data_IF_300843548811
#
_entry.id   IF_300843548811
#
_cell.length_a   1.000
_cell.length_b   1.000
_cell.length_c   1.000
_cell.angle_alpha   90.00
_cell.angle_beta   90.00
_cell.angle_gamma   90.00
#
_symmetry.space_group_name_H-M   'P 1'
#
loop_
_entity.id
_entity.type
_entity.pdbx_description
1 polymer ?
#
# COMPACT_ATOMS: atom_id res chain seq x y z
N UNK A 1 -10.63 18.64 -63.50
CA UNK A 1 -10.04 18.95 -62.57
C UNK A 1 -11.09 18.94 -61.43
N UNK A 2 -12.49 18.97 -61.32
CA UNK A 2 -13.40 19.24 -60.00
C UNK A 2 -14.17 18.06 -59.45
N UNK A 3 -13.72 16.59 -60.38
CA UNK A 3 -13.42 15.66 -59.90
C UNK A 3 -12.47 15.08 -58.77
N UNK A 4 -11.46 15.16 -59.27
CA UNK A 4 -9.78 15.07 -58.82
C UNK A 4 -9.84 15.38 -57.14
N UNK A 5 -10.30 16.69 -57.25
CA UNK A 5 -10.16 17.42 -55.85
C UNK A 5 -11.26 17.00 -55.24
N UNK A 6 -12.63 16.45 -55.22
CA UNK A 6 -13.40 15.49 -54.03
C UNK A 6 -13.02 14.29 -54.03
N UNK A 7 -12.04 13.58 -54.83
CA UNK A 7 -11.61 11.99 -54.64
C UNK A 7 -10.47 12.38 -53.58
N UNK A 8 -9.87 13.94 -53.35
CA UNK A 8 -8.57 13.85 -52.20
C UNK A 8 -9.34 14.62 -50.97
N UNK A 9 -10.93 15.15 -51.00
CA UNK A 9 -10.78 15.40 -49.98
C UNK A 9 -12.12 14.28 -49.01
N UNK A 10 -12.64 13.35 -49.82
CA UNK A 10 -13.34 12.18 -49.60
C UNK A 10 -12.10 11.25 -48.73
N UNK A 11 -11.06 11.35 -49.11
CA UNK A 11 -9.64 10.35 -48.43
C UNK A 11 -9.37 11.33 -47.40
N UNK A 12 -9.08 12.23 -47.41
CA UNK A 12 -8.62 13.18 -46.67
C UNK A 12 -10.22 13.08 -45.13
N UNK A 13 -11.19 13.06 -45.49
CA UNK A 13 -12.51 12.64 -44.45
C UNK A 13 -12.44 11.29 -43.76
N UNK A 14 -12.48 10.43 -44.95
CA UNK A 14 -12.07 8.88 -44.28
C UNK A 14 -10.66 8.30 -43.48
N UNK A 15 -9.66 9.56 -43.22
CA UNK A 15 -8.53 9.72 -42.41
C UNK A 15 -8.71 10.34 -41.22
N UNK A 16 -9.88 10.97 -41.01
CA UNK A 16 -10.52 11.02 -39.09
C UNK A 16 -10.88 9.75 -39.12
N UNK A 17 -10.15 8.60 -38.92
CA UNK A 17 -10.43 7.77 -37.52
C UNK A 17 -10.63 8.65 -36.51
N UNK A 18 -12.18 8.11 -35.87
CA UNK A 18 -12.74 9.12 -34.62
C UNK A 18 -11.31 8.96 -33.62
N UNK A 19 -10.47 9.99 -33.30
CA UNK A 19 -9.81 10.05 -32.16
C UNK A 19 -10.67 10.20 -30.85
N UNK A 20 -10.70 8.98 -30.26
CA UNK A 20 -11.18 9.38 -29.11
C UNK A 20 -10.87 10.58 -28.14
N UNK A 21 -12.01 11.23 -28.07
CA UNK A 21 -12.09 12.68 -26.83
C UNK A 21 -11.69 12.06 -25.87
N UNK A 22 -10.71 12.98 -25.40
CA UNK A 22 -10.25 12.75 -23.93
C UNK A 22 -12.00 12.58 -22.68
N UNK A 23 -12.25 13.44 -23.10
CA UNK A 23 -14.03 13.45 -22.63
C UNK A 23 -14.54 12.08 -22.48
N UNK A 24 -14.46 11.52 -23.45
CA UNK A 24 -15.30 10.37 -23.66
C UNK A 24 -14.45 9.17 -22.87
N UNK A 25 -13.19 9.01 -23.08
CA UNK A 25 -12.36 7.78 -22.05
C UNK A 25 -12.51 8.15 -20.69
N UNK A 26 -12.31 9.84 -20.19
CA UNK A 26 -12.85 9.59 -18.48
C UNK A 26 -13.83 9.28 -18.50
N UNK A 27 -14.82 9.23 -19.24
CA UNK A 27 -16.54 9.00 -19.01
C UNK A 27 -16.38 7.46 -18.82
N UNK A 28 -15.58 7.01 -19.73
CA UNK A 28 -15.49 5.15 -20.00
C UNK A 28 -14.82 4.93 -18.46
N UNK A 29 -13.64 5.72 -17.96
CA UNK A 29 -13.29 5.16 -16.78
C UNK A 29 -13.88 5.34 -15.10
N UNK A 30 -15.18 6.12 -15.45
CA UNK A 30 -15.65 7.10 -14.25
C UNK A 30 -16.36 5.72 -14.22
N UNK A 31 -17.37 5.23 -15.38
CA UNK A 31 -18.56 4.03 -15.71
C UNK A 31 -17.92 2.92 -14.91
N UNK A 32 -16.94 2.28 -15.18
CA UNK A 32 -15.92 1.22 -14.95
C UNK A 32 -15.84 1.29 -13.56
N UNK A 33 -15.21 2.54 -12.89
CA UNK A 33 -14.81 2.74 -11.17
C UNK A 33 -14.23 1.38 -10.69
N UNK A 34 -13.52 1.10 -11.34
CA UNK A 34 -11.96 0.33 -10.53
C UNK A 34 -10.73 0.37 -10.74
N UNK A 35 -9.69 0.32 -10.16
CA UNK A 35 -8.28 1.01 -10.05
C UNK A 35 -7.91 -0.78 -10.60
N UNK A 36 -7.28 -0.63 -12.35
CA UNK A 36 -7.20 -2.22 -12.38
C UNK A 36 -5.55 -2.46 -13.15
N UNK A 37 -5.02 -3.15 -12.94
CA UNK A 37 -3.45 -3.61 -13.30
C UNK A 37 -3.87 -4.09 -14.83
N UNK A 38 -2.47 -4.40 -15.93
CA UNK A 38 -2.39 -5.29 -16.87
C UNK A 38 -3.16 -6.62 -15.64
N UNK A 39 -4.07 -7.36 -16.52
CA UNK A 39 -4.18 -8.36 -16.71
C UNK A 39 -3.57 -9.54 -17.29
N UNK A 40 -2.55 -9.16 -18.53
CA UNK A 40 -1.91 -10.25 -19.04
C UNK A 40 -2.49 -10.45 -20.74
N UNK A 41 -3.44 -9.67 -20.77
CA UNK A 41 -3.98 -9.86 -22.27
C UNK A 41 -3.35 -8.75 -23.25
N UNK A 42 -2.91 -9.77 -24.38
CA UNK A 42 -2.09 -8.54 -25.33
C UNK A 42 -3.34 -8.04 -26.47
N UNK A 43 -4.69 -8.80 -26.71
CA UNK A 43 -5.50 -8.45 -27.44
C UNK A 43 -7.33 -7.77 -26.51
N UNK A 44 -7.24 -7.31 -25.90
CA UNK A 44 -8.39 -6.97 -24.81
C UNK A 44 -9.55 -7.16 -25.73
N UNK A 45 -10.52 -7.45 -25.04
CA UNK A 45 -11.76 -6.91 -25.78
C UNK A 45 -12.30 -5.84 -25.82
N UNK A 46 -12.41 -4.52 -27.13
CA UNK A 46 -12.73 -3.35 -26.96
C UNK A 46 -13.31 -2.84 -27.59
N UNK A 47 -14.88 -2.07 -27.44
CA UNK A 47 -15.98 -1.83 -28.30
C UNK A 47 -15.28 -1.03 -29.21
N UNK A 48 -16.20 -0.37 -30.14
CA UNK A 48 -15.68 0.38 -31.58
C UNK A 48 -15.22 1.29 -31.71
N UNK A 49 -14.30 2.35 -30.54
CA UNK A 49 -13.73 3.08 -29.92
C UNK A 49 -12.77 2.84 -29.54
N UNK A 50 -12.22 1.30 -29.47
CA UNK A 50 -11.10 0.83 -28.58
C UNK A 50 -11.07 0.98 -27.29
N UNK A 51 -12.46 1.50 -26.73
CA UNK A 51 -12.48 1.33 -24.94
C UNK A 51 -12.55 0.09 -24.79
N UNK A 52 -12.30 -0.62 -23.21
CA UNK A 52 -12.69 -1.32 -22.46
C UNK A 52 -14.04 -0.99 -21.96
N UNK A 53 -14.77 -2.05 -21.94
CA UNK A 53 -15.75 -2.16 -20.86
C UNK A 53 -15.51 -2.47 -19.72
N UNK A 54 -14.60 -3.04 -19.66
CA UNK A 54 -14.23 -4.12 -18.40
C UNK A 54 -12.91 -3.73 -17.27
N UNK A 55 -12.17 -2.97 -17.85
CA UNK A 55 -10.25 -2.84 -17.76
C UNK A 55 -10.35 -1.84 -17.83
N UNK A 56 -10.05 -0.78 -16.60
CA UNK A 56 -9.57 0.34 -17.01
C UNK A 56 -7.95 0.63 -16.85
N UNK A 57 -7.36 -0.48 -16.48
CA UNK A 57 -5.58 -0.03 -17.67
C UNK A 57 -5.82 0.26 -18.80
N UNK A 58 -6.01 -0.22 -19.69
CA UNK A 58 -6.69 0.04 -21.08
C UNK A 58 -7.36 0.80 -21.41
N UNK A 59 -8.11 1.38 -20.67
CA UNK A 59 -9.07 3.06 -20.74
C UNK A 59 -7.88 4.15 -20.20
N UNK A 60 -7.12 4.17 -19.21
CA UNK A 60 -6.00 4.27 -18.38
C UNK A 60 -4.68 5.06 -20.22
N UNK A 61 -4.28 3.80 -20.16
CA UNK A 61 -3.26 3.77 -21.05
C UNK A 61 -3.29 4.20 -22.51
N UNK A 62 -4.67 4.42 -23.18
CA UNK A 62 -4.97 5.44 -23.65
C UNK A 62 -5.22 7.09 -23.38
N UNK A 63 -5.78 7.17 -22.22
CA UNK A 63 -5.86 8.69 -21.84
C UNK A 63 -4.47 9.56 -21.67
N UNK A 64 -3.60 8.39 -21.50
CA UNK A 64 -2.29 8.98 -21.19
C UNK A 64 -2.03 9.35 -22.07
N UNK A 65 -1.70 8.84 -23.23
CA UNK A 65 -1.37 9.04 -24.68
C UNK A 65 -1.99 10.12 -25.15
N UNK A 66 -2.72 11.11 -24.52
CA UNK A 66 -3.61 12.21 -25.80
C UNK A 66 -3.49 13.77 -24.25
N UNK A 67 -3.37 13.13 -22.86
CA UNK A 67 -3.05 14.31 -22.27
C UNK A 67 -1.86 14.73 -21.89
N UNK A 68 -1.75 15.97 -21.48
CA UNK A 68 -0.43 16.69 -20.94
C UNK A 68 -0.01 16.59 -19.54
N UNK A 69 0.97 16.43 -18.99
CA UNK A 69 1.59 16.45 -17.44
C UNK A 69 0.77 17.61 -17.00
N UNK A 70 0.11 18.67 -17.89
CA UNK A 70 -0.27 19.25 -16.79
C UNK A 70 -1.74 19.19 -16.29
N UNK A 71 -2.37 18.27 -17.53
CA UNK A 71 -3.64 17.54 -17.10
C UNK A 71 -3.55 16.58 -16.05
N UNK A 72 -2.84 16.11 -16.49
CA UNK A 72 -2.74 14.98 -15.16
C UNK A 72 -2.41 15.38 -13.79
N UNK A 73 -2.12 16.41 -13.70
CA UNK A 73 -1.67 17.05 -12.36
C UNK A 73 -3.04 17.86 -11.39
N UNK A 74 -3.85 18.36 -12.83
CA UNK A 74 -5.18 18.28 -12.82
C UNK A 74 -5.89 17.19 -12.52
N UNK A 75 -5.96 15.71 -13.04
CA UNK A 75 -6.81 14.81 -13.32
C UNK A 75 -6.30 14.22 -11.45
N UNK A 76 -5.18 14.32 -10.94
CA UNK A 76 -4.70 14.30 -9.41
C UNK A 76 -5.85 14.69 -8.83
N UNK A 77 -6.74 16.01 -8.59
CA UNK A 77 -7.91 16.86 -8.20
C UNK A 77 -9.02 16.26 -8.76
N UNK A 78 -9.20 15.54 -9.37
CA UNK A 78 -10.73 14.79 -9.68
C UNK A 78 -11.17 14.30 -8.73
N UNK A 79 -12.69 14.35 -9.15
CA UNK A 79 -13.69 13.73 -8.00
C UNK A 79 -13.68 12.65 -7.92
N UNK A 80 -13.42 11.62 -9.10
CA UNK A 80 -13.45 10.47 -8.91
C UNK A 80 -12.23 9.74 -8.49
N UNK A 81 -12.28 8.93 -7.62
CA UNK A 81 -11.04 8.18 -6.74
C UNK A 81 -10.24 7.16 -7.84
N UNK A 82 -10.95 6.82 -8.54
CA UNK A 82 -10.33 5.94 -9.63
C UNK A 82 -9.18 6.79 -10.44
N UNK A 83 -9.76 7.75 -11.65
CA UNK A 83 -9.11 8.39 -12.12
C UNK A 83 -8.09 9.35 -11.33
N UNK A 84 -7.64 10.14 -10.10
CA UNK A 84 -7.13 10.51 -9.60
C UNK A 84 -5.78 9.55 -9.32
N UNK A 85 -6.52 8.49 -9.13
CA UNK A 85 -5.35 7.13 -8.04
C UNK A 85 -4.43 6.85 -9.61
N UNK A 86 -5.05 7.28 -10.84
CA UNK A 86 -4.38 6.26 -11.84
C UNK A 86 -3.25 7.61 -12.44
N UNK A 87 -4.35 8.79 -12.39
CA UNK A 87 -3.24 9.92 -12.57
C UNK A 87 -1.85 10.27 -11.52
N UNK A 88 -2.21 10.21 -10.65
CA UNK A 88 -1.00 9.81 -9.25
C UNK A 88 0.05 8.88 -9.35
N UNK A 89 -0.58 7.98 -9.87
CA UNK A 89 0.16 6.43 -10.04
C UNK A 89 1.41 6.62 -11.63
N UNK A 90 0.78 7.55 -12.65
CA UNK A 90 1.70 7.78 -13.51
C UNK A 90 2.51 8.53 -13.13
N UNK A 91 2.47 10.02 -12.71
CA UNK A 91 3.16 10.91 -12.06
C UNK A 91 4.20 10.45 -11.25
N UNK A 92 3.90 9.29 -10.15
CA UNK A 92 4.96 8.67 -8.99
C UNK A 92 5.40 7.83 -10.10
N UNK A 93 5.08 6.99 -11.08
CA UNK A 93 6.24 6.36 -11.97
C UNK A 93 6.87 6.98 -12.60
N UNK A 94 6.34 8.40 -13.32
CA UNK A 94 7.65 9.28 -14.15
C UNK A 94 8.40 9.91 -13.24
N UNK A 95 8.61 9.87 -12.12
CA UNK A 95 9.54 10.47 -10.76
C UNK A 95 9.14 11.91 -10.90
N UNK A 96 7.78 12.17 -11.60
CA UNK A 96 7.16 13.88 -11.74
C UNK A 96 7.92 14.88 -10.32
N UNK A 97 8.30 15.85 -9.94
CA UNK A 97 8.05 16.73 -9.36
C UNK A 97 7.45 17.11 -8.89
N UNK A 98 6.47 18.18 -9.91
CA UNK A 98 5.36 18.74 -9.65
C UNK A 98 4.48 17.80 -8.57
N UNK A 99 4.38 16.91 -8.53
CA UNK A 99 2.84 16.10 -7.98
C UNK A 99 3.69 16.20 -6.21
N UNK A 100 2.94 16.57 -5.06
CA UNK A 100 3.59 16.78 -3.91
C UNK A 100 2.90 15.19 -3.55
N UNK A 101 3.58 14.02 -3.80
CA UNK A 101 3.55 12.86 -2.37
C UNK A 101 3.35 12.96 -1.49
N UNK A 102 3.49 13.27 -0.66
CA UNK A 102 3.53 14.13 0.61
C UNK A 102 2.10 14.19 1.10
N UNK A 103 1.40 15.27 0.59
CA UNK A 103 0.30 15.89 0.54
C UNK A 103 -0.50 14.82 0.35
N UNK A 104 -0.34 14.12 -0.93
CA UNK A 104 -1.47 13.02 -1.84
C UNK A 104 -1.44 12.21 -1.21
N UNK A 105 -0.51 11.45 0.07
CA UNK A 105 -0.80 10.06 0.95
C UNK A 105 -1.63 10.94 2.16
N UNK A 106 -1.02 11.75 2.86
CA UNK A 106 -1.84 12.79 4.49
C UNK A 106 -2.78 12.92 4.11
N UNK A 107 -3.55 13.46 3.13
CA UNK A 107 -4.76 13.96 2.72
C UNK A 107 -5.37 12.45 2.54
N UNK A 108 -4.79 11.25 2.04
CA UNK A 108 -5.97 10.15 1.59
C UNK A 108 -5.78 9.34 2.64
N UNK A 109 -4.91 9.39 3.99
CA UNK A 109 -4.95 9.00 5.01
C UNK A 109 -6.31 9.61 5.65
N UNK A 110 -6.26 11.06 5.53
CA UNK A 110 -7.31 11.73 6.74
C UNK A 110 -8.74 11.08 5.95
N UNK A 111 -9.18 10.63 4.54
CA UNK A 111 -9.97 10.66 3.59
C UNK A 111 -10.21 9.14 3.93
N UNK A 112 -9.48 8.17 4.17
CA UNK A 112 -9.61 6.84 4.66
C UNK A 112 -10.51 6.28 3.44
N UNK A 113 -10.69 6.49 1.97
CA UNK A 113 -11.75 6.45 0.91
C UNK A 113 -10.75 4.60 0.35
N UNK A 114 -11.86 4.21 0.06
CA UNK A 114 -11.42 2.49 -0.29
C UNK A 114 -12.31 2.58 -1.80
N UNK A 115 -11.18 2.43 -2.56
CA UNK A 115 -11.64 1.65 -4.34
C UNK A 115 -11.46 0.23 -4.71
N UNK A 116 -12.63 -0.55 -5.38
CA UNK A 116 -12.16 -1.44 -5.97
C UNK A 116 -10.84 -1.91 -6.89
N UNK A 117 -10.22 -2.61 -6.72
CA UNK A 117 -8.80 -3.02 -7.37
C UNK A 117 -9.55 -4.21 -8.41
N UNK A 118 -8.26 -4.78 -9.37
CA UNK A 118 -8.59 -5.79 -10.07
C UNK A 118 -6.94 -6.02 -10.07
N UNK A 119 -7.07 -7.34 -10.18
CA UNK A 119 -5.70 -7.92 -10.19
C UNK A 119 -5.72 -8.92 -11.25
N UNK A 120 -5.66 -8.92 -12.58
CA UNK A 120 -6.79 -9.98 -13.49
C UNK A 120 -8.17 -10.21 -12.76
N UNK A 121 -8.47 -11.53 -12.77
CA UNK A 121 -9.70 -11.82 -11.90
C UNK A 121 -9.98 -11.70 -10.69
N UNK A 122 -8.92 -11.14 -9.84
CA UNK A 122 -9.15 -11.01 -8.06
C UNK A 122 -9.92 -9.87 -8.08
N UNK A 123 -10.79 -9.71 -7.36
CA UNK A 123 -11.41 -8.33 -7.12
C UNK A 123 -11.13 -8.01 -5.65
N UNK A 124 -10.54 -7.26 -5.26
CA UNK A 124 -10.78 -6.90 -3.72
C UNK A 124 -10.78 -5.34 -3.65
N UNK A 125 -10.90 -4.58 -2.37
CA UNK A 125 -10.75 -3.14 -1.85
C UNK A 125 -10.12 -2.67 -0.54
N UNK A 126 -9.78 -1.41 -1.64
CA UNK A 126 -7.94 -1.26 -1.03
C UNK A 126 -8.40 -0.30 -0.68
N UNK A 127 -7.37 0.62 0.32
CA UNK A 127 -7.43 2.12 0.73
C UNK A 127 -6.56 3.00 0.12
N UNK A 128 -7.12 4.12 -0.51
CA UNK A 128 -6.49 4.73 -1.35
C UNK A 128 -5.30 5.53 -0.80
N UNK A 129 -4.90 5.78 0.44
CA UNK A 129 -3.09 6.08 1.00
C UNK A 129 -2.86 5.02 0.73
N UNK A 130 -3.03 3.67 1.09
CA UNK A 130 -1.96 2.36 1.39
C UNK A 130 -1.45 2.08 -0.61
N UNK A 131 -2.62 2.39 -1.28
CA UNK A 131 -2.10 2.07 -3.04
C UNK A 131 -1.06 3.01 -2.94
N UNK A 132 -1.47 4.42 -3.02
CA UNK A 132 -0.48 6.16 -3.23
C UNK A 132 1.24 5.50 -2.45
N UNK A 133 0.86 5.34 -0.91
CA UNK A 133 1.99 4.67 -0.67
C UNK A 133 2.93 3.94 -0.59
N UNK A 134 2.33 2.81 -0.99
CA UNK A 134 3.06 1.61 -2.12
C UNK A 134 3.46 2.03 -3.01
N UNK A 135 3.11 2.27 -4.03
CA UNK A 135 3.44 2.99 -5.20
C UNK A 135 5.15 3.46 -4.95
N UNK A 136 4.59 5.06 -3.90
CA UNK A 136 5.99 5.67 -3.98
C UNK A 136 7.31 4.74 -3.54
N UNK A 137 6.77 4.03 -2.34
CA UNK A 137 7.75 3.20 -1.70
C UNK A 137 8.62 1.53 -2.64
N UNK A 138 7.56 1.64 -3.88
CA UNK A 138 8.01 0.45 -4.66
C UNK A 138 8.81 1.53 -5.62
N UNK A 139 8.53 2.28 -5.67
CA UNK A 139 9.04 3.50 -6.96
C UNK A 139 11.11 3.26 -6.20
N UNK A 140 11.03 4.20 -5.19
CA UNK A 140 11.96 4.18 -4.22
C UNK A 140 13.16 3.02 -4.31
N UNK A 141 12.90 1.65 -3.74
CA UNK A 141 12.81 0.27 -4.13
C UNK A 141 13.83 0.16 -4.99
N UNK A 142 12.65 0.30 -6.61
CA UNK A 142 13.36 0.18 -8.07
C UNK A 142 14.47 0.97 -8.52
N UNK A 143 14.65 2.35 -7.84
CA UNK A 143 16.21 2.94 -8.07
C UNK A 143 17.08 2.59 -7.45
N UNK A 144 16.98 1.25 -6.58
CA UNK A 144 18.07 0.12 -5.90
C UNK A 144 18.96 -0.38 -7.29
N UNK A 145 17.32 -0.82 -8.46
CA UNK A 145 17.98 -1.77 -9.09
C UNK A 145 19.07 -1.77 -10.57
N UNK A 146 20.34 -2.83 -10.28
CA UNK A 146 21.48 -2.80 -11.10
C UNK A 146 20.89 -4.34 -11.78
N UNK A 147 21.51 -4.30 -12.70
CA UNK A 147 21.83 -4.81 -14.03
C UNK A 147 21.11 -6.36 -14.01
N UNK A 148 20.00 -6.73 -14.81
CA UNK A 148 19.50 -8.50 -14.40
C UNK A 148 20.52 -9.22 -14.65
N UNK A 149 21.52 -9.08 -14.64
CA UNK A 149 22.67 -10.38 -14.77
C UNK A 149 23.23 -10.28 -13.79
N UNK A 150 23.59 -9.49 -12.83
CA UNK A 150 23.55 -9.65 -10.97
C UNK A 150 22.46 -9.56 -10.15
N UNK A 151 22.05 -11.08 -9.73
CA UNK A 151 21.44 -10.43 -8.04
C UNK A 151 21.43 -11.75 -7.21
N UNK A 152 22.33 -12.02 -6.19
CA UNK A 152 21.80 -12.75 -5.42
C UNK A 152 20.77 -12.16 -4.48
N UNK A 153 19.45 -12.90 -4.44
CA UNK A 153 18.71 -12.31 -3.82
C UNK A 153 19.03 -11.59 -2.34
N UNK A 154 19.77 -11.89 -2.00
CA UNK A 154 20.47 -10.93 -0.61
C UNK A 154 20.73 -9.83 -0.64
N UNK A 155 21.58 -9.49 -1.74
CA UNK A 155 22.17 -8.34 -2.11
C UNK A 155 21.15 -7.37 -2.48
N UNK A 156 20.21 -7.84 -3.22
CA UNK A 156 18.93 -7.08 -3.86
C UNK A 156 18.65 -6.45 -2.64
N UNK A 157 18.05 -7.10 -1.43
CA UNK A 157 17.34 -6.85 -0.52
C UNK A 157 18.53 -5.82 0.49
N UNK A 158 19.56 -5.90 0.62
CA UNK A 158 20.59 -5.21 1.19
C UNK A 158 20.66 -3.73 0.70
N UNK A 159 20.67 -3.87 -0.92
CA UNK A 159 20.50 -2.46 -1.38
C UNK A 159 19.14 -1.92 -1.11
N UNK A 160 17.89 -2.31 -2.10
CA UNK A 160 16.56 -1.82 -1.29
C UNK A 160 16.67 -1.15 -0.43
N UNK A 161 16.91 -1.99 0.75
CA UNK A 161 16.96 -1.14 2.17
C UNK A 161 17.62 0.14 2.34
N UNK A 162 19.34 0.03 1.58
CA UNK A 162 19.95 1.35 1.82
C UNK A 162 19.21 2.61 0.97
N UNK A 163 18.54 1.98 -0.13
CA UNK A 163 17.95 3.28 -1.42
C UNK A 163 16.33 4.04 -0.21
N UNK A 164 15.87 2.66 0.59
CA UNK A 164 14.93 3.39 1.46
C UNK A 164 15.39 4.17 2.55
N UNK A 165 16.44 3.98 2.93
CA UNK A 165 16.77 4.56 3.87
C UNK A 165 17.56 6.38 3.57
N UNK A 166 18.04 6.01 2.54
CA UNK A 166 18.52 7.34 1.19
C UNK A 166 17.60 8.40 1.04
N UNK A 167 16.25 7.85 1.46
CA UNK A 167 14.99 8.80 0.28
C UNK A 167 15.07 9.27 1.46
N UNK A 168 14.81 11.06 0.95
CA UNK A 168 14.73 12.05 2.57
C UNK A 168 12.88 12.39 2.06
N UNK A 169 12.42 12.28 0.96
CA UNK A 169 10.60 12.24 0.90
C UNK A 169 10.15 11.08 1.43
N UNK A 170 10.60 9.94 1.05
CA UNK A 170 10.36 8.78 1.98
C UNK A 170 10.08 9.10 3.61
N UNK A 171 11.63 9.27 4.18
CA UNK A 171 11.81 9.67 5.76
C UNK A 171 10.76 10.27 6.13
N UNK A 172 10.60 11.71 5.49
CA UNK A 172 9.91 12.82 6.10
C UNK A 172 8.02 11.86 5.74
N UNK A 173 7.94 11.26 5.03
CA UNK A 173 6.35 10.59 4.46
C UNK A 173 6.40 9.93 5.81
N UNK A 174 7.36 8.78 6.31
CA UNK A 174 7.32 8.07 7.44
C UNK A 174 6.77 8.63 8.80
N UNK A 175 7.95 10.09 8.77
CA UNK A 175 7.66 10.75 10.15
C UNK A 175 6.56 11.16 10.46
N UNK A 176 5.96 11.59 9.58
CA UNK A 176 4.46 12.03 9.73
C UNK A 176 3.57 11.19 9.79
N UNK A 177 3.74 10.25 9.01
CA UNK A 177 2.74 8.73 9.30
C UNK A 177 2.93 8.87 10.76
N UNK A 178 4.03 8.16 11.15
CA UNK A 178 4.43 8.05 12.69
C UNK A 178 4.14 9.13 13.83
N UNK A 179 3.60 10.40 13.56
CA UNK A 179 3.11 11.22 14.48
C UNK A 179 1.22 11.38 14.46
N UNK A 180 0.96 10.52 13.67
CA UNK A 180 -0.41 10.61 13.87
C UNK A 180 -1.17 9.68 15.01
N UNK A 181 -1.88 10.07 15.75
CA UNK A 181 -2.41 9.06 16.77
C UNK A 181 -3.45 8.12 16.14
N UNK A 182 -3.32 7.54 15.38
CA UNK A 182 -4.68 6.38 14.93
C UNK A 182 -3.32 5.31 14.33
N UNK A 183 -4.85 4.49 14.27
CA UNK A 183 -3.68 2.98 13.73
C UNK A 183 -4.36 2.66 12.56
N UNK A 184 -3.50 2.85 11.68
CA UNK A 184 -3.08 2.91 10.12
C UNK A 184 -3.34 0.89 9.56
N UNK A 185 -4.00 0.94 8.35
CA UNK A 185 -3.83 -0.43 7.91
C UNK A 185 -2.39 -1.16 8.11
N UNK A 186 -2.26 -2.54 8.49
CA UNK A 186 -0.82 -3.19 9.00
C UNK A 186 0.04 -2.54 8.13
N UNK A 187 -0.10 -2.80 6.78
CA UNK A 187 0.58 -2.92 5.46
C UNK A 187 1.53 -1.45 5.33
N UNK A 188 1.10 -0.58 6.46
CA UNK A 188 1.99 0.99 6.69
C UNK A 188 3.22 0.61 6.84
N UNK A 189 2.37 0.20 8.10
CA UNK A 189 3.85 -0.23 9.22
C UNK A 189 4.54 -1.35 9.00
N UNK A 190 4.38 -2.22 8.68
CA UNK A 190 5.26 -3.07 7.56
C UNK A 190 6.56 -2.50 6.85
N UNK A 191 6.24 -1.33 5.66
CA UNK A 191 6.89 -0.52 5.07
C UNK A 191 7.70 0.37 5.58
N UNK A 192 7.13 1.01 6.68
CA UNK A 192 7.32 2.40 7.52
C UNK A 192 8.65 1.99 8.58
N UNK A 193 8.22 0.80 9.01
CA UNK A 193 9.39 0.19 9.94
C UNK A 193 10.51 -0.37 9.32
N UNK A 194 10.50 -0.30 7.53
CA UNK A 194 12.11 -0.95 6.98
C UNK A 194 13.39 0.51 7.10
N UNK A 195 12.60 1.61 7.74
CA UNK A 195 13.92 2.81 7.90
C UNK A 195 14.60 2.11 9.04
N UNK A 196 15.93 2.38 9.52
CA UNK A 196 17.00 1.35 10.24
C UNK A 196 16.40 2.29 11.27
N UNK A 197 16.77 3.42 11.54
CA UNK A 197 16.34 4.00 13.01
C UNK A 197 15.89 5.34 12.66
N UNK A 198 14.63 5.95 13.33
CA UNK A 198 14.43 6.93 13.74
C UNK A 198 14.69 7.87 14.63
N UNK A 199 14.50 8.86 14.86
CA UNK A 199 15.07 10.12 16.54
C UNK A 199 14.29 9.70 17.45
N UNK A 200 14.92 10.45 18.56
CA UNK A 200 14.35 10.02 19.74
C UNK A 200 12.90 10.77 19.93
N UNK A 201 12.72 11.60 19.25
CA UNK A 201 11.21 12.08 19.34
C UNK A 201 10.05 11.20 18.34
N UNK A 202 10.09 10.34 17.45
CA UNK A 202 10.11 9.40 16.94
C UNK A 202 9.54 7.93 17.52
N UNK A 203 10.48 7.79 18.10
CA UNK A 203 10.94 7.13 19.25
C UNK A 203 9.77 6.75 20.11
N UNK A 204 9.57 7.88 20.57
CA UNK A 204 8.41 7.97 21.61
C UNK A 204 6.90 7.83 20.97
N UNK A 205 6.95 8.15 19.65
CA UNK A 205 5.79 7.98 18.98
C UNK A 205 5.72 6.63 18.63
N UNK A 206 6.52 5.93 18.73
CA UNK A 206 6.33 4.56 18.35
C UNK A 206 6.03 3.67 18.96
N UNK A 207 6.61 4.20 20.53
CA UNK A 207 6.22 3.45 21.59
C UNK A 207 4.51 3.83 21.94
N UNK A 208 4.19 5.05 22.12
CA UNK A 208 2.96 5.37 22.14
C UNK A 208 1.78 4.51 20.92
N UNK A 209 2.57 4.15 19.51
CA UNK A 209 1.67 3.22 18.79
C UNK A 209 1.87 1.45 19.58
N UNK A 210 3.08 1.43 19.88
CA UNK A 210 2.73 0.37 20.72
C UNK A 210 1.88 -0.32 22.01
N UNK A 211 1.64 1.41 22.78
CA UNK A 211 1.21 1.41 24.01
C UNK A 211 -0.48 0.88 23.69
N UNK A 212 -0.43 2.69 23.01
CA UNK A 212 -2.33 2.47 22.35
C UNK A 212 -2.51 1.16 21.58
N UNK A 213 -2.26 1.26 20.86
CA UNK A 213 -3.15 0.26 19.71
C UNK A 213 -2.01 -1.37 19.72
N UNK A 214 -1.42 -1.80 20.33
CA UNK A 214 -0.65 -2.88 20.83
C UNK A 214 -0.23 -3.09 19.67
N UNK A 215 0.22 -2.60 18.83
CA UNK A 215 0.82 -2.40 17.25
C UNK A 215 2.45 -3.69 16.97
N UNK A 216 2.28 -4.61 16.81
CA UNK A 216 3.39 -5.92 17.14
C UNK A 216 4.27 -5.39 16.02
N UNK A 217 4.34 -4.65 14.43
CA UNK A 217 5.35 -4.03 14.17
C UNK A 217 6.05 -2.95 14.73
N UNK A 218 5.70 -1.75 15.50
CA UNK A 218 6.01 -1.11 16.63
C UNK A 218 6.97 -1.94 17.87
N UNK A 219 6.49 -3.06 17.71
CA UNK A 219 7.26 -3.99 19.07
C UNK A 219 8.45 -5.12 18.33
N UNK A 220 8.38 -5.30 17.13
CA UNK A 220 9.19 -5.65 16.55
C UNK A 220 10.14 -4.49 15.84
N UNK A 221 9.73 -3.40 15.53
CA UNK A 221 10.99 -2.37 15.50
C UNK A 221 11.55 -1.77 16.77
N UNK A 222 11.24 -2.09 17.56
CA UNK A 222 12.00 -1.29 18.92
C UNK A 222 12.97 -2.23 19.67
N UNK A 223 12.46 -3.44 19.50
CA UNK A 223 13.55 -4.56 19.94
C UNK A 223 14.75 -4.30 18.78
N UNK A 224 14.38 -4.09 17.74
CA UNK A 224 15.94 -4.12 16.57
C UNK A 224 16.82 -3.01 16.87
N UNK A 225 15.86 -2.29 17.10
CA UNK A 225 16.29 -0.56 17.01
C UNK A 225 16.86 0.37 17.84
N UNK A 226 16.16 -0.38 19.23
CA UNK A 226 16.43 0.52 20.65
C UNK A 226 16.44 -0.69 21.49
N UNK A 227 17.78 -1.91 21.40
CA UNK A 227 17.81 -3.16 22.75
C UNK A 227 18.32 -2.36 24.05
N UNK A 228 18.73 -1.58 23.82
CA UNK A 228 19.22 -1.10 25.73
C UNK A 228 18.08 -0.27 26.44
N UNK A 229 16.86 0.10 25.58
CA UNK A 229 15.83 0.98 26.22
C UNK A 229 14.86 -0.33 26.20
N UNK A 230 14.81 -1.58 25.54
CA UNK A 230 13.58 -2.21 24.88
C UNK A 230 13.21 -3.23 26.02
N UNK A 231 13.93 -3.14 27.31
CA UNK A 231 13.73 -4.43 28.33
C UNK A 231 12.74 -3.78 29.49
N UNK A 232 12.67 -2.11 29.09
CA UNK A 232 11.70 -1.51 30.00
C UNK A 232 10.47 -1.38 29.49
N UNK A 233 10.86 -0.94 27.93
CA UNK A 233 9.34 -1.15 27.39
C UNK A 233 8.54 -2.24 26.92
N UNK A 234 9.19 -3.10 27.18
CA UNK A 234 8.44 -4.68 27.15
C UNK A 234 7.97 -4.58 28.39
N UNK A 235 8.86 -4.34 29.53
CA UNK A 235 7.87 -4.90 30.64
C UNK A 235 6.93 -3.80 31.41
N UNK A 236 7.06 -2.74 30.92
CA UNK A 236 6.15 -1.68 31.15
C UNK A 236 4.61 -2.09 29.81
N UNK A 237 5.07 -2.40 28.43
CA UNK A 237 4.13 -2.85 27.60
C UNK A 237 3.14 -4.38 28.28
N UNK A 238 3.79 -5.50 28.36
CA UNK A 238 2.95 -6.13 29.44
C UNK A 238 2.51 -6.49 30.54
N UNK A 239 2.73 -5.64 31.64
CA UNK A 239 1.90 -5.20 32.57
C UNK A 239 1.05 -4.55 32.76
N UNK A 240 1.30 -3.11 31.81
CA UNK A 240 0.22 -2.16 31.99
C UNK A 240 -1.16 -2.21 30.81
N UNK A 241 -0.30 -2.46 29.64
CA UNK A 241 -0.99 -2.51 28.00
C UNK A 241 -1.68 -3.32 28.01
N UNK A 242 -0.92 -4.21 27.11
CA UNK A 242 -0.65 -5.68 26.72
C UNK A 242 -2.48 -6.54 27.55
N UNK A 243 -2.30 -6.17 29.23
CA UNK A 243 -3.06 -7.07 29.93
C UNK A 243 -4.24 -6.71 30.26
N UNK A 244 -4.76 -5.04 29.46
CA UNK A 244 -5.92 -4.35 29.15
C UNK A 244 -6.39 -4.12 27.90
N UNK A 245 -5.73 -4.89 26.48
CA UNK A 245 -6.42 -4.59 25.77
C UNK A 245 -7.00 -5.57 25.03
N UNK A 246 -8.18 -4.85 24.39
CA UNK A 246 -9.45 -5.99 23.89
C UNK A 246 -9.36 -7.15 22.53
N UNK A 247 -8.41 -6.36 21.52
CA UNK A 247 -8.15 -7.08 20.66
C UNK A 247 -9.36 -7.61 19.72
N UNK A 248 -10.12 -6.52 19.99
CA UNK A 248 -11.53 -6.83 19.11
C UNK A 248 -11.47 -6.54 18.06
N UNK A 249 -10.73 -5.03 17.16
CA UNK A 249 -10.03 -5.18 15.56
C UNK A 249 -9.34 -5.59 15.44
N UNK A 250 -10.13 -5.63 13.64
CA UNK A 250 -8.99 -6.76 12.89
C UNK A 250 -7.94 -6.48 12.93
N UNK A 251 -6.77 -5.11 12.87
CA UNK A 251 -5.38 -5.11 12.58
C UNK A 251 -5.04 -5.83 14.22
N UNK A 252 -5.93 -5.09 15.44
CA UNK A 252 -5.19 -5.59 16.57
C UNK A 252 -5.16 -7.25 16.87
N UNK A 253 -6.40 -8.21 15.81
CA UNK A 253 -6.01 -9.75 16.01
C UNK A 253 -4.83 -9.99 14.89
N UNK A 254 -4.34 -9.26 14.48
CA UNK A 254 -2.94 -9.46 13.35
C UNK A 254 -2.09 -9.38 14.29
N UNK A 255 -1.96 -8.25 15.39
CA UNK A 255 -0.86 -8.19 16.00
C UNK A 255 -0.99 -8.63 16.98
N UNK A 256 -1.95 -9.90 17.45
CA UNK A 256 -1.80 -10.31 18.58
C UNK A 256 -1.63 -11.52 18.07
N UNK A 257 -1.43 -12.26 17.14
CA UNK A 257 -1.27 -13.13 16.30
C UNK A 257 0.12 -13.25 16.08
N UNK A 258 0.62 -11.99 15.46
CA UNK A 258 1.88 -11.78 15.90
C UNK A 258 2.78 -11.53 16.60
N UNK A 259 3.03 -11.31 17.76
CA UNK A 259 3.28 -11.66 18.98
C UNK A 259 2.96 -12.56 19.58
N UNK A 260 2.12 -13.27 19.06
CA UNK A 260 2.30 -14.65 19.59
C UNK A 260 2.71 -15.86 18.81
N UNK A 261 3.13 -15.47 17.58
CA UNK A 261 4.29 -16.26 16.55
C UNK A 261 5.50 -15.87 17.08
N UNK A 262 5.91 -14.69 17.26
CA UNK A 262 6.88 -13.73 17.74
C UNK A 262 7.69 -14.79 18.87
N UNK A 263 6.77 -14.98 20.23
CA UNK A 263 6.63 -15.51 21.44
C UNK A 263 7.28 -16.90 21.18
N UNK A 264 6.81 -17.52 20.42
CA UNK A 264 6.69 -19.12 20.39
C UNK A 264 7.94 -18.65 19.39
N UNK A 265 8.35 -18.42 18.33
CA UNK A 265 9.73 -18.92 17.64
C UNK A 265 11.12 -18.40 18.41
N UNK A 266 10.95 -17.61 19.03
CA UNK A 266 11.97 -17.16 20.04
C UNK A 266 11.92 -17.29 21.77
N UNK A 267 10.82 -18.76 21.84
CA UNK A 267 11.21 -18.90 23.10
C UNK A 267 10.82 -18.02 24.15
N UNK A 268 10.73 -17.14 24.34
CA UNK A 268 9.98 -16.55 25.17
C UNK A 268 8.66 -17.02 26.51
N UNK A 269 9.37 -17.54 27.05
CA UNK A 269 8.27 -17.96 28.10
C UNK A 269 7.27 -17.26 29.15
N UNK A 270 8.13 -16.58 29.40
CA UNK A 270 7.21 -15.10 30.09
C UNK A 270 6.29 -14.67 28.95
N UNK A 271 6.62 -14.56 27.99
CA UNK A 271 5.22 -13.57 26.36
C UNK A 271 4.54 -15.03 26.54
N UNK A 272 4.82 -16.11 26.13
CA UNK A 272 4.46 -17.00 25.96
C UNK A 272 3.02 -17.14 26.87
N UNK A 273 3.48 -17.52 28.25
CA UNK A 273 2.56 -17.15 29.24
C UNK A 273 1.54 -15.85 29.61
N UNK A 274 1.57 -15.07 29.39
CA UNK A 274 1.18 -13.59 29.31
C UNK A 274 0.06 -14.04 28.26
N UNK A 275 0.94 -14.66 26.98
CA UNK A 275 -0.38 -14.27 25.87
C UNK A 275 -1.04 -15.35 25.40
N UNK A 276 -1.01 -16.54 26.12
CA UNK A 276 -1.58 -17.58 26.10
C UNK A 276 -2.75 -17.32 27.22
N UNK A 277 -2.57 -16.70 28.40
CA UNK A 277 -3.55 -16.10 28.95
C UNK A 277 -4.97 -15.16 28.42
N UNK A 278 -3.91 -14.18 27.68
CA UNK A 278 -4.81 -13.48 26.75
C UNK A 278 -5.55 -14.13 26.15
N UNK A 279 -5.43 -15.09 25.18
CA UNK A 279 -6.19 -15.90 24.15
C UNK A 279 -7.23 -16.32 24.83
N UNK A 280 -6.97 -16.94 26.00
CA UNK A 280 -8.24 -17.46 27.02
C UNK A 280 -9.47 -16.65 27.44
N UNK A 281 -8.81 -15.57 27.65
CA UNK A 281 -9.93 -14.18 28.04
C UNK A 281 -10.10 -13.56 27.04
N UNK A 282 -9.72 -13.16 26.05
CA UNK A 282 -10.33 -12.53 24.63
C UNK A 282 -10.64 -13.24 23.75
N UNK A 283 -11.41 -13.43 22.85
CA UNK A 283 -12.32 -14.08 21.52
C UNK A 283 -12.23 -13.49 20.44
N UNK A 284 -12.17 -12.09 20.33
CA UNK A 284 -11.90 -11.55 19.38
C UNK A 284 -11.15 -12.13 17.97
N UNK A 285 -10.18 -12.63 18.18
CA UNK A 285 -9.29 -13.78 17.33
C UNK A 285 -9.93 -15.29 16.89
N UNK A 286 -11.08 -15.55 17.43
CA UNK A 286 -11.86 -16.45 17.16
C UNK A 286 -12.66 -16.43 16.13
N UNK A 287 -12.69 -15.05 15.84
CA UNK A 287 -14.01 -14.31 14.64
C UNK A 287 -12.69 -14.24 13.45
N UNK A 288 -12.11 -13.37 13.61
CA UNK A 288 -11.44 -13.03 12.11
C UNK A 288 -10.28 -14.23 12.28
N UNK A 289 -9.64 -14.78 12.87
CA UNK A 289 -8.21 -15.46 12.42
C UNK A 289 -8.37 -16.77 13.24
N UNK A 290 -8.95 -17.55 13.77
CA UNK A 290 -9.18 -18.81 14.12
C UNK A 290 -8.26 -19.52 13.40
N UNK A 291 -8.55 -19.76 11.97
CA UNK A 291 -8.19 -20.97 10.89
C UNK A 291 -6.69 -20.77 11.16
N UNK A 292 -6.03 -19.29 10.98
CA UNK A 292 -4.83 -19.10 10.91
C UNK A 292 -4.43 -19.89 12.58
N UNK A 293 -4.49 -19.19 13.22
CA UNK A 293 -4.49 -19.16 15.11
C UNK A 293 -3.70 -21.29 14.88
N UNK A 294 -5.03 -21.52 14.53
CA UNK A 294 -5.08 -23.29 14.71
C UNK A 294 -3.90 -24.01 14.14
N UNK A 295 -3.98 -23.53 12.91
CA UNK A 295 -3.00 -24.29 11.66
C UNK A 295 -1.21 -23.96 11.75
N UNK A 296 -1.23 -22.59 11.88
CA UNK A 296 -0.23 -21.86 12.10
C UNK A 296 0.73 -21.92 13.75
N UNK A 297 0.04 -21.69 14.73
CA UNK A 297 0.34 -21.78 16.22
C UNK A 297 0.00 -22.77 16.86
N UNK A 298 -1.32 -23.48 16.91
CA UNK A 298 -1.60 -24.13 17.98
C UNK A 298 -1.23 -25.17 17.55
N UNK A 299 -1.78 -26.13 16.26
CA UNK A 299 -0.98 -27.37 15.67
C UNK A 299 0.42 -27.30 16.11
N UNK A 300 1.06 -26.46 15.24
CA UNK A 300 2.66 -26.26 15.01
C UNK A 300 3.53 -26.05 16.65
N UNK A 301 2.89 -25.53 17.41
CA UNK A 301 3.47 -25.69 19.06
C UNK A 301 2.47 -26.48 19.89
N UNK A 302 1.67 -27.30 19.86
CA UNK A 302 0.94 -28.47 20.68
C UNK A 302 0.26 -27.49 21.62
N UNK A 303 -0.29 -26.70 21.27
CA UNK A 303 -1.21 -25.41 22.47
C UNK A 303 -2.63 -26.08 22.44
N UNK A 304 -2.79 -26.35 23.81
CA UNK A 304 -4.52 -26.35 23.85
C UNK A 304 -4.95 -25.04 24.65
N UNK A 305 -5.81 -24.24 24.27
CA UNK A 305 -6.48 -23.51 24.95
C UNK A 305 -7.65 -23.44 25.53
#
# INVERSE_FOLDING_TARGET
MKTRLLTILIVLISNFSFTQTKEEIIARIIKVNSLDGWDGVLNPDLDKNGLSDNNNYYNFEKLKKIVSTDELLDLTKHKNQVLRLYAIDELISENNKYINIQKEILDAIANKKIVQTHSGCIIDKELTYSIIYHKYWNLVRARASKNPNESDKEETELIGRKTLNEDNLLRNINSEILKLDEDLFWLIYDRVFEIEKYDETLKKNIIHLLFKYNNSYAFKYLKKNYPDDFNNIYTEYFTKHFSKAEFDKVNETFYLFDLVQYAFENNNDDMKTRILQKLRTTKGWEKELSGTFEHQIFNKYHIKL
#
